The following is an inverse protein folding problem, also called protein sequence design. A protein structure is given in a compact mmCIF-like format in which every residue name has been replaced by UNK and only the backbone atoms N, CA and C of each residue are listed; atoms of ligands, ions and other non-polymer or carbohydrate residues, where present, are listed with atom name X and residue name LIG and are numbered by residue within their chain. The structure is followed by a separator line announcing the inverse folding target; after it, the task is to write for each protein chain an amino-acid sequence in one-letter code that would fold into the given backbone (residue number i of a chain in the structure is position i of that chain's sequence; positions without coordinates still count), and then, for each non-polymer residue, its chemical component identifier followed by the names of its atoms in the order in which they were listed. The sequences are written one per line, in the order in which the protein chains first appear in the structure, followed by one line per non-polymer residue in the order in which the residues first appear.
data_IF_832544831961
#
_entry.id   IF_832544831961
#
_cell.length_a   1.000
_cell.length_b   1.000
_cell.length_c   1.000
_cell.angle_alpha   90.00
_cell.angle_beta   90.00
_cell.angle_gamma   90.00
#
_symmetry.space_group_name_H-M   'P 1'
#
loop_
_entity.id
_entity.type
_entity.pdbx_description
1 polymer ?
#
# COMPACT_ATOMS: atom_id res chain seq x y z
N UNK A 1 -10.96 1.42 2.83
CA UNK A 1 -10.72 0.77 1.30
C UNK A 1 -9.84 0.16 1.35
N UNK A 2 -8.49 0.47 1.99
CA UNK A 2 -7.48 -0.55 1.31
C UNK A 2 -6.81 -1.00 3.00
N UNK A 3 -8.22 -1.07 4.23
CA UNK A 3 -7.29 -2.02 5.25
C UNK A 3 -6.21 -2.92 5.10
N UNK A 4 -7.30 -3.91 4.44
CA UNK A 4 -6.44 -5.22 4.46
C UNK A 4 -5.06 -5.19 3.67
N UNK A 5 -5.06 -4.21 3.08
CA UNK A 5 -3.45 -4.54 1.82
C UNK A 5 -2.36 -3.86 2.66
N UNK A 6 -2.72 -3.18 4.00
CA UNK A 6 -1.89 -2.39 4.83
C UNK A 6 -0.14 -2.63 5.22
N UNK A 7 -0.57 -3.90 5.33
CA UNK A 7 0.90 -4.85 5.99
C UNK A 7 1.83 -4.94 4.57
N UNK A 8 1.24 -4.65 3.13
CA UNK A 8 1.56 -4.83 2.14
C UNK A 8 1.95 -3.42 1.25
N UNK A 9 1.89 -2.15 1.92
CA UNK A 9 1.93 -1.03 1.24
C UNK A 9 2.43 0.03 1.89
N UNK A 10 2.61 0.93 1.67
CA UNK A 10 2.99 2.26 2.32
C UNK A 10 2.12 3.46 2.32
N UNK A 11 1.95 3.99 3.62
CA UNK A 11 0.70 5.07 3.57
C UNK A 11 1.59 6.28 3.84
N UNK A 12 0.97 7.67 3.94
CA UNK A 12 1.39 8.34 4.50
C UNK A 12 1.53 8.75 5.90
N UNK A 13 0.78 8.45 6.96
CA UNK A 13 1.07 8.53 7.82
C UNK A 13 1.92 7.99 8.90
N UNK A 14 2.83 6.25 8.12
CA UNK A 14 3.69 5.46 8.44
C UNK A 14 5.10 6.07 7.75
N UNK A 15 5.02 6.81 6.55
CA UNK A 15 6.43 7.14 5.95
C UNK A 15 7.92 7.38 7.33
N UNK A 16 8.24 7.14 6.95
CA UNK A 16 9.64 7.53 7.85
C UNK A 16 10.48 8.52 7.26
N UNK A 17 10.93 9.62 7.71
CA UNK A 17 11.90 10.15 7.45
C UNK A 17 13.30 9.90 8.56
N UNK A 18 14.19 9.83 7.92
CA UNK A 18 15.58 9.39 8.22
C UNK A 18 16.54 10.53 8.55
N UNK A 19 17.26 10.76 9.13
CA UNK A 19 17.86 11.21 9.95
C UNK A 19 19.42 10.89 10.54
N UNK A 20 20.29 10.16 9.71
CA UNK A 20 21.03 9.62 9.91
C UNK A 20 22.19 10.63 9.63
N UNK A 21 23.38 10.36 10.34
CA UNK A 21 25.07 10.84 10.05
C UNK A 21 25.89 9.84 9.17
N UNK A 22 25.42 8.80 8.73
CA UNK A 22 25.85 7.64 8.28
C UNK A 22 25.41 7.10 6.70
N UNK A 23 25.31 6.81 5.62
CA UNK A 23 24.57 6.48 4.76
C UNK A 23 23.78 5.04 5.39
N UNK A 24 22.92 5.09 5.76
CA UNK A 24 21.80 3.60 6.01
C UNK A 24 21.14 2.40 4.65
N UNK A 25 21.70 1.18 4.75
CA UNK A 25 20.70 0.43 3.55
C UNK A 25 20.65 -0.94 4.53
N UNK A 26 19.28 -1.09 4.34
CA UNK A 26 18.72 -2.09 4.86
C UNK A 26 18.45 -3.24 3.65
N UNK A 27 18.79 -4.33 3.58
CA UNK A 27 18.21 -5.38 2.43
C UNK A 27 17.72 -6.70 2.88
N UNK A 28 16.70 -7.14 2.45
CA UNK A 28 16.27 -7.82 3.28
C UNK A 28 15.79 -9.43 2.13
N UNK A 29 16.20 -10.62 2.28
CA UNK A 29 15.32 -11.22 1.22
C UNK A 29 15.13 -12.54 1.78
N UNK A 30 13.42 -13.14 1.41
CA UNK A 30 13.55 -14.10 2.24
C UNK A 30 12.30 -14.91 1.24
N UNK A 31 12.88 -16.33 1.63
CA UNK A 31 12.23 -17.38 0.40
C UNK A 31 11.91 -18.45 1.37
N UNK A 32 10.31 -18.64 1.41
CA UNK A 32 10.17 -19.57 2.23
C UNK A 32 8.94 -20.89 1.04
N UNK A 33 8.32 -21.82 1.73
CA UNK A 33 8.07 -22.93 1.17
C UNK A 33 8.81 -24.04 0.12
N UNK A 34 8.19 -25.11 -0.38
CA UNK A 34 8.27 -25.84 -1.75
C UNK A 34 8.35 -24.88 -3.06
N UNK A 35 8.77 -25.50 -3.66
CA UNK A 35 8.37 -24.91 -5.47
C UNK A 35 7.09 -24.57 -5.80
N UNK A 36 6.09 -25.42 -5.24
CA UNK A 36 4.79 -25.36 -5.48
C UNK A 36 3.71 -24.57 -4.50
N UNK A 37 4.68 -23.82 -3.29
CA UNK A 37 3.83 -22.79 -2.33
C UNK A 37 5.16 -21.91 -2.07
N UNK A 38 5.14 -21.35 -2.73
CA UNK A 38 6.61 -20.17 -2.81
C UNK A 38 5.52 -19.35 -2.58
N UNK A 39 6.96 -18.63 -1.48
CA UNK A 39 6.69 -17.08 -0.95
C UNK A 39 7.95 -16.65 -1.24
N UNK A 40 7.83 -15.56 -1.83
CA UNK A 40 9.54 -14.75 -1.80
C UNK A 40 8.82 -13.45 -1.24
N UNK A 41 9.59 -12.90 -0.41
CA UNK A 41 9.56 -11.32 0.27
C UNK A 41 10.86 -10.71 -0.14
N UNK A 42 10.97 -9.31 -0.96
CA UNK A 42 11.74 -8.61 -1.05
C UNK A 42 12.09 -6.79 -0.32
N UNK A 43 13.00 -6.68 0.33
CA UNK A 43 12.89 -5.64 1.12
C UNK A 43 14.21 -5.00 0.79
N UNK A 44 14.21 -3.75 0.06
CA UNK A 44 15.03 -2.46 0.47
C UNK A 44 14.93 -1.34 1.01
N UNK A 45 15.87 -1.02 2.06
CA UNK A 45 15.30 0.69 2.03
C UNK A 45 16.82 1.17 2.50
N UNK A 46 17.52 2.25 1.52
CA UNK A 46 18.54 3.20 2.01
C UNK A 46 17.75 4.59 2.15
N UNK A 47 18.92 4.96 3.41
CA UNK A 47 18.22 6.52 3.80
C UNK A 47 19.64 7.04 3.59
N UNK A 48 19.98 8.26 3.26
CA UNK A 48 21.07 9.30 3.38
C UNK A 48 21.15 10.94 3.58
N UNK A 49 22.15 11.58 4.45
CA UNK A 49 21.89 12.73 4.37
C UNK A 49 22.63 13.23 3.67
N UNK A 50 22.02 13.97 2.82
CA UNK A 50 23.41 15.06 1.35
C UNK A 50 24.31 16.04 2.46
N UNK A 51 23.40 16.16 3.28
CA UNK A 51 23.98 17.71 4.11
C UNK A 51 22.67 17.74 5.72
N UNK A 52 23.87 18.08 6.89
CA UNK A 52 23.06 17.73 8.47
C UNK A 52 21.46 18.48 8.69
N UNK A 53 21.04 19.01 6.79
CA UNK A 53 19.93 19.71 6.96
C UNK A 53 19.04 18.98 5.94
N UNK A 54 20.01 18.62 5.39
CA UNK A 54 18.69 17.38 3.83
C UNK A 54 18.58 15.94 3.75
N UNK A 55 18.37 15.34 4.16
CA UNK A 55 17.94 14.26 3.89
C UNK A 55 17.54 13.42 2.90
N UNK A 56 17.34 12.39 2.22
CA UNK A 56 16.51 11.27 1.81
C UNK A 56 16.39 9.77 1.93
N UNK A 57 15.50 9.18 1.46
CA UNK A 57 15.04 7.88 1.86
C UNK A 57 14.39 7.70 0.53
N UNK A 58 14.65 6.46 0.09
CA UNK A 58 14.11 5.21 -0.48
C UNK A 58 13.57 3.98 -0.36
N UNK A 59 12.77 3.12 -0.07
CA UNK A 59 11.89 1.94 0.13
C UNK A 59 11.45 1.18 -0.78
N UNK A 60 11.58 0.37 -0.97
CA UNK A 60 11.24 -0.66 -2.06
C UNK A 60 10.68 -2.20 -1.60
N UNK A 61 9.49 -2.52 -0.99
CA UNK A 61 9.16 -4.12 -1.19
C UNK A 61 8.33 -4.75 -2.22
N UNK A 62 8.75 -5.93 -2.24
CA UNK A 62 7.82 -6.95 -3.55
C UNK A 62 7.88 -8.02 -2.84
N UNK A 63 6.34 -8.41 -2.68
CA UNK A 63 6.30 -9.93 -2.08
C UNK A 63 5.28 -10.49 -3.72
N UNK A 64 5.74 -12.02 -3.41
CA UNK A 64 5.11 -12.83 -4.48
C UNK A 64 4.48 -14.18 -3.64
N UNK A 65 3.44 -14.78 -4.02
CA UNK A 65 3.26 -15.84 -3.40
C UNK A 65 2.14 -16.63 -4.19
N UNK A 66 2.21 -17.53 -4.02
CA UNK A 66 1.43 -19.23 -4.91
C UNK A 66 0.55 -19.45 -4.14
N UNK A 67 -0.56 -19.14 -3.15
CA UNK A 67 -1.31 -19.74 -2.13
C UNK A 67 -0.87 -20.94 -2.20
N UNK A 68 -2.04 -21.87 -1.39
CA UNK A 68 -2.49 -23.46 -1.14
C UNK A 68 -3.22 -23.84 -2.21
N UNK A 69 -3.79 -23.15 -2.59
CA UNK A 69 -5.15 -23.82 -3.76
C UNK A 69 -4.20 -23.39 -5.82
N UNK A 70 -4.88 -24.61 -6.30
CA UNK A 70 -4.63 -23.75 -7.54
C UNK A 70 -4.92 -22.31 -8.13
N UNK A 71 -4.39 -21.61 -8.47
CA UNK A 71 -5.04 -19.95 -9.20
C UNK A 71 -5.32 -19.32 -8.33
N UNK A 72 -4.62 -19.67 -6.83
CA UNK A 72 -4.13 -18.50 -6.45
C UNK A 72 -2.95 -17.85 -6.12
N UNK A 73 -2.28 -16.61 -6.31
CA UNK A 73 -1.73 -16.00 -6.82
C UNK A 73 -1.59 -14.40 -6.44
N UNK A 74 -0.83 -14.33 -5.76
CA UNK A 74 -0.57 -12.32 -5.53
C UNK A 74 0.97 -12.09 -5.49
N UNK A 75 0.67 -10.68 -6.38
CA UNK A 75 1.83 -10.11 -6.07
C UNK A 75 1.36 -8.98 -6.01
N UNK A 76 2.59 -8.29 -4.90
CA UNK A 76 2.56 -6.96 -4.70
C UNK A 76 3.82 -5.83 -4.64
N UNK A 77 4.09 -5.03 -5.08
CA UNK A 77 4.52 -3.72 -5.16
C UNK A 77 4.84 -2.22 -4.31
N UNK A 78 5.62 -2.22 -3.69
CA UNK A 78 5.11 -0.97 -3.14
C UNK A 78 6.94 0.10 -3.21
N UNK A 79 6.87 1.04 -3.40
CA UNK A 79 7.60 2.29 -3.51
C UNK A 79 7.25 3.41 -2.37
N UNK A 80 8.13 3.67 -1.94
CA UNK A 80 8.56 5.04 -1.07
C UNK A 80 9.30 5.95 -1.16
N UNK A 81 9.38 6.72 -1.83
CA UNK A 81 10.52 7.95 -1.62
C UNK A 81 10.23 9.01 -0.74
N UNK A 82 10.89 9.77 0.44
CA UNK A 82 10.89 10.37 1.31
C UNK A 82 12.53 11.62 0.78
N UNK A 83 11.73 12.70 0.74
CA UNK A 83 12.74 14.08 0.81
C UNK A 83 12.51 14.84 2.37
N UNK A 84 13.67 14.80 3.32
CA UNK A 84 13.33 16.26 4.12
C UNK A 84 14.62 17.28 4.10
N UNK A 85 13.94 18.10 4.01
CA UNK A 85 14.90 19.57 4.64
C UNK A 85 14.33 20.16 5.77
N UNK A 86 15.42 20.33 6.54
CA UNK A 86 15.39 20.98 8.21
C UNK A 86 16.31 22.24 8.50
N UNK A 87 16.15 23.01 7.90
CA UNK A 87 16.61 24.33 8.34
C UNK A 87 16.54 25.08 9.18
N UNK A 88 16.86 26.30 9.54
CA UNK A 88 16.68 26.91 10.72
C UNK A 88 15.22 27.72 10.99
N UNK A 89 14.53 27.84 9.91
CA UNK A 89 13.35 28.88 10.33
C UNK A 89 12.51 28.02 9.28
N UNK A 90 12.66 27.28 8.08
CA UNK A 90 12.08 26.29 7.25
C UNK A 90 12.00 24.91 7.41
N UNK A 91 11.63 24.03 7.46
CA UNK A 91 10.81 22.32 6.91
C UNK A 91 10.15 22.00 6.30
N UNK A 92 11.03 21.13 5.29
CA UNK A 92 9.74 20.64 4.38
C UNK A 92 10.07 18.84 4.65
N UNK A 93 9.31 18.50 4.26
CA UNK A 93 8.86 16.77 4.64
C UNK A 93 8.42 16.56 3.10
N UNK A 94 8.68 16.21 2.08
CA UNK A 94 7.65 15.42 1.14
C UNK A 94 7.84 13.87 0.94
N UNK A 95 7.04 13.50 0.29
CA UNK A 95 7.01 11.89 -0.09
C UNK A 95 5.94 11.41 -1.12
N UNK A 96 6.74 10.35 -2.30
CA UNK A 96 5.96 9.88 -3.32
C UNK A 96 5.59 8.29 -2.58
N UNK A 97 4.60 7.80 -2.75
CA UNK A 97 4.68 6.53 -2.80
C UNK A 97 3.58 5.91 -3.73
N UNK A 98 3.82 4.39 -4.34
CA UNK A 98 3.46 3.86 -4.95
C UNK A 98 3.25 2.59 -4.86
N UNK A 99 1.75 2.17 -4.87
CA UNK A 99 1.48 0.57 -4.56
C UNK A 99 0.84 0.01 -5.04
N UNK A 100 1.29 -1.34 -5.58
CA UNK A 100 0.38 -2.35 -6.48
C UNK A 100 0.04 -3.56 -6.00
N UNK A 101 -1.05 -3.66 -5.92
CA UNK A 101 -1.15 -5.58 -5.16
C UNK A 101 -2.32 -6.06 -6.60
N UNK A 102 -1.69 -7.20 -7.08
CA UNK A 102 -2.59 -7.88 -7.59
C UNK A 102 -2.84 -9.44 -7.42
N UNK A 103 -3.70 -9.81 -7.32
CA UNK A 103 -4.57 -11.31 -6.72
C UNK A 103 -5.08 -11.76 -7.73
N UNK A 104 -4.80 -13.32 -8.05
CA UNK A 104 -5.52 -14.07 -9.08
C UNK A 104 -6.70 -14.56 -7.68
N UNK A 105 -7.75 -14.52 -8.61
CA UNK A 105 -8.80 -15.14 -7.90
C UNK A 105 -9.21 -16.57 -8.46
N UNK A 106 -9.32 -17.79 -7.28
CA UNK A 106 -9.81 -19.18 -8.19
C UNK A 106 -11.49 -19.55 -7.48
N UNK A 107 -11.81 -18.16 -6.93
CA UNK A 107 -13.93 -17.85 -6.51
C UNK A 107 -13.99 -19.25 -5.63
N UNK A 108 -12.89 -19.57 -4.91
CA UNK A 108 -13.26 -20.69 -3.81
C UNK A 108 -13.18 -21.99 -4.19
N UNK A 109 -13.90 -22.67 -3.77
CA UNK A 109 -13.92 -24.43 -3.42
C UNK A 109 -15.05 -24.79 -4.46
N UNK A 110 -15.62 -25.44 -5.11
CA UNK A 110 -16.29 -25.81 -5.89
C UNK A 110 -17.82 -26.44 -5.03
N UNK A 111 -17.63 -27.14 -3.95
CA UNK A 111 -18.72 -27.62 -3.05
C UNK A 111 -17.89 -28.12 -1.70
N UNK A 112 -18.43 -28.37 -0.79
CA UNK A 112 -18.09 -29.02 0.36
C UNK A 112 -17.25 -30.53 0.52
N UNK A 113 -17.77 -30.97 -0.25
CA UNK A 113 -17.67 -32.68 -0.67
C UNK A 113 -15.78 -32.39 -1.34
N UNK A 114 -15.42 -31.96 -2.29
CA UNK A 114 -14.05 -31.54 -2.73
C UNK A 114 -13.00 -31.07 -1.95
N UNK A 115 -13.31 -30.53 -0.43
CA UNK A 115 -12.54 -30.42 0.69
C UNK A 115 -12.19 -32.34 1.53
N UNK A 116 -13.56 -33.07 1.60
CA UNK A 116 -14.31 -33.96 2.55
C UNK A 116 -13.71 -35.50 1.83
N UNK A 117 -13.44 -35.08 0.33
CA UNK A 117 -12.90 -36.39 -0.87
C UNK A 117 -11.71 -36.29 -0.23
N UNK A 118 -11.23 -37.52 0.49
CA UNK A 118 -10.08 -38.05 0.00
C UNK A 118 -8.86 -38.21 -1.16
N UNK A 119 -9.61 -38.41 -2.11
CA UNK A 119 -8.67 -38.47 -3.17
C UNK A 119 -8.43 -37.63 -3.44
N UNK A 120 -8.38 -36.20 -3.16
CA UNK A 120 -7.25 -34.93 -3.23
C UNK A 120 -6.63 -35.01 -2.37
N UNK A 121 -5.45 -35.97 -2.75
CA UNK A 121 -4.46 -36.15 -1.48
C UNK A 121 -3.89 -34.63 -1.14
N UNK A 122 -4.02 -33.58 -2.31
CA UNK A 122 -3.07 -31.99 -2.66
C UNK A 122 -3.93 -31.17 -2.94
N UNK A 123 -3.74 -29.68 -1.64
CA UNK A 123 -4.77 -29.03 -2.28
C UNK A 123 -4.46 -28.19 -3.54
N UNK A 124 -3.66 -28.59 -4.55
CA UNK A 124 -4.12 -28.13 -5.52
C UNK A 124 -4.40 -28.81 -6.70
N UNK A 125 -4.88 -29.80 -6.26
CA UNK A 125 -5.97 -31.09 -7.05
C UNK A 125 -7.25 -30.34 -6.78
N UNK A 126 -7.54 -29.76 -5.90
CA UNK A 126 -8.94 -29.50 -4.96
C UNK A 126 -9.84 -28.64 -6.38
N UNK A 127 -10.80 -29.03 -6.82
CA UNK A 127 -11.46 -27.81 -8.12
C UNK A 127 -12.05 -26.80 -7.87
N UNK A 128 -11.38 -25.88 -8.10
CA UNK A 128 -11.85 -23.94 -8.06
C UNK A 128 -13.04 -23.92 -8.99
N UNK A 129 -14.46 -22.80 -8.58
CA UNK A 129 -15.04 -22.46 -9.34
C UNK A 129 -14.19 -21.80 -10.35
N UNK A 130 -13.10 -20.72 -10.27
CA UNK A 130 -12.84 -19.87 -11.15
C UNK A 130 -10.99 -20.63 -11.81
N UNK A 131 -11.35 -21.54 -12.41
CA UNK A 131 -10.18 -22.38 -12.34
C UNK A 131 -9.28 -22.67 -14.08
N UNK A 132 -9.06 -21.16 -14.27
CA UNK A 132 -8.29 -20.77 -15.95
C UNK A 132 -7.44 -19.56 -15.46
N UNK A 133 -7.17 -19.11 -14.09
CA UNK A 133 -6.01 -17.93 -14.15
C UNK A 133 -6.58 -16.67 -14.69
N UNK A 134 -7.65 -16.44 -14.80
CA UNK A 134 -8.04 -15.03 -15.68
C UNK A 134 -8.77 -14.11 -14.77
N UNK A 135 -9.43 -14.81 -13.82
CA UNK A 135 -10.05 -13.70 -12.98
C UNK A 135 -8.80 -13.07 -11.91
N UNK A 136 -8.66 -11.65 -12.26
CA UNK A 136 -8.03 -10.78 -11.50
C UNK A 136 -7.91 -9.54 -10.68
N UNK A 137 -8.32 -9.71 -9.46
CA UNK A 137 -7.96 -8.11 -8.63
C UNK A 137 -6.81 -7.22 -8.82
N UNK A 138 -6.77 -6.32 -9.09
CA UNK A 138 -5.53 -5.33 -9.67
C UNK A 138 -5.91 -4.04 -8.38
N UNK A 139 -5.07 -4.03 -7.93
CA UNK A 139 -5.53 -2.38 -6.60
C UNK A 139 -4.10 -2.14 -6.57
N UNK A 140 -4.20 0.04 -6.85
CA UNK A 140 -2.84 0.58 -7.30
C UNK A 140 -3.66 1.91 -6.50
N UNK A 141 -2.56 2.39 -6.10
CA UNK A 141 -2.63 3.24 -5.19
C UNK A 141 -1.23 4.11 -5.33
N UNK A 142 -1.52 5.55 -5.88
CA UNK A 142 -0.34 6.47 -5.62
C UNK A 142 -0.80 7.74 -5.36
N UNK A 143 0.50 8.44 -4.03
CA UNK A 143 0.53 9.25 -3.47
C UNK A 143 1.15 9.98 -3.12
N UNK A 144 0.83 11.21 -3.10
CA UNK A 144 2.01 12.65 -2.66
C UNK A 144 2.03 13.10 -1.47
N UNK A 145 2.58 13.47 -0.74
CA UNK A 145 2.93 13.96 0.25
C UNK A 145 3.85 15.38 0.47
N UNK A 146 3.51 16.18 0.71
CA UNK A 146 3.90 17.38 1.33
C UNK A 146 3.18 18.10 2.81
N UNK A 147 4.67 18.14 3.35
CA UNK A 147 3.87 19.13 4.76
C UNK A 147 5.48 19.75 4.28
N UNK A 148 5.11 21.58 4.89
CA UNK A 148 5.66 22.29 5.25
C UNK A 148 6.04 23.32 6.34
N UNK A 149 6.64 23.86 7.02
CA UNK A 149 6.71 24.82 7.73
C UNK A 149 7.52 25.65 8.06
N UNK A 150 7.29 27.09 8.41
CA UNK A 150 7.64 27.96 8.79
C UNK A 150 7.81 28.02 10.31
N UNK A 151 9.43 28.62 10.88
CA UNK A 151 9.11 28.50 12.27
C UNK A 151 9.37 30.26 12.81
N UNK A 152 8.90 30.80 13.72
CA UNK A 152 8.47 32.77 13.94
C UNK A 152 9.41 32.42 15.17
N UNK A 153 10.59 32.45 15.45
CA UNK A 153 11.02 32.55 17.18
C UNK A 153 10.97 33.56 17.82
N UNK A 154 9.95 33.39 19.03
CA UNK A 154 10.02 34.14 20.05
C UNK A 154 10.63 35.03 21.19
N UNK A 155 11.96 34.51 20.66
CA UNK A 155 13.24 34.97 21.28
C UNK A 155 14.16 35.27 20.29
N UNK A 156 15.21 36.29 20.54
CA UNK A 156 16.18 36.35 19.64
C UNK A 156 16.95 35.08 19.74
N UNK A 157 17.41 34.44 18.36
CA UNK A 157 18.44 33.40 18.17
C UNK A 157 19.39 33.81 18.31
N UNK A 158 20.31 33.40 19.51
CA UNK A 158 22.11 33.79 19.36
C UNK A 158 23.16 33.24 19.15
N UNK A 159 22.41 32.20 19.46
CA UNK A 159 23.61 30.75 19.03
C UNK A 159 23.12 29.70 17.83
N UNK A 160 24.51 29.07 17.24
CA UNK A 160 24.24 28.71 15.46
C UNK A 160 23.76 27.31 15.73
N UNK A 161 24.03 27.16 16.84
CA UNK A 161 23.76 25.70 16.49
C UNK A 161 21.66 24.36 17.01
N UNK A 162 21.19 25.40 16.83
CA UNK A 162 20.18 25.22 17.48
C UNK A 162 19.03 24.30 15.94
N UNK A 163 18.46 23.27 15.78
CA UNK A 163 18.09 22.62 15.55
C UNK A 163 16.33 23.46 15.36
N UNK A 164 15.71 23.52 14.46
CA UNK A 164 14.13 23.35 14.33
C UNK A 164 13.41 22.92 15.82
N UNK A 165 13.08 22.25 16.10
CA UNK A 165 12.92 21.47 17.32
C UNK A 165 13.25 21.98 18.43
N UNK A 166 14.00 22.92 18.17
CA UNK A 166 14.92 23.63 19.61
C UNK A 166 14.59 25.04 20.29
N UNK A 167 13.47 25.24 19.07
CA UNK A 167 13.28 27.15 19.62
C UNK A 167 12.23 27.13 19.81
N UNK A 168 11.89 27.52 20.99
CA UNK A 168 10.74 29.25 21.39
C UNK A 168 10.06 29.43 19.91
N UNK A 169 9.16 29.14 19.22
CA UNK A 169 8.23 29.20 18.35
C UNK A 169 7.29 29.27 18.08
N UNK A 170 6.67 30.01 17.05
CA UNK A 170 5.35 29.79 16.44
C UNK A 170 5.88 29.31 15.04
N UNK A 171 5.27 28.41 14.40
CA UNK A 171 5.33 27.57 13.66
C UNK A 171 3.92 27.59 12.88
N UNK A 172 4.24 27.88 11.54
CA UNK A 172 2.86 28.25 10.72
C UNK A 172 3.04 27.19 9.32
N UNK A 173 2.58 26.13 8.87
CA UNK A 173 2.73 24.81 7.92
C UNK A 173 1.52 25.09 7.64
N UNK A 174 1.95 24.40 6.31
CA UNK A 174 0.72 23.68 5.40
C UNK A 174 1.00 22.37 5.17
N UNK A 175 0.01 21.28 5.13
CA UNK A 175 0.12 19.83 4.13
C UNK A 175 -0.78 19.85 3.49
N UNK A 176 -0.21 19.31 2.43
CA UNK A 176 -0.65 19.08 1.10
C UNK A 176 -0.93 17.04 0.98
N UNK A 177 -1.75 16.97 0.26
CA UNK A 177 -1.80 15.48 0.29
C UNK A 177 -2.76 15.17 -0.87
N UNK A 178 -1.97 14.45 -2.14
CA UNK A 178 -2.78 13.86 -3.25
C UNK A 178 -2.82 12.50 -3.25
N UNK A 179 -3.84 11.88 -3.06
CA UNK A 179 -3.78 10.43 -2.85
C UNK A 179 -5.18 9.78 -4.04
N UNK A 180 -4.57 8.87 -4.73
CA UNK A 180 -5.21 8.25 -5.87
C UNK A 180 -5.31 6.54 -5.67
N UNK A 181 -6.53 6.18 -5.47
CA UNK A 181 -6.97 4.72 -5.68
C UNK A 181 -7.52 4.41 -6.84
N UNK A 182 -7.70 2.84 -7.41
CA UNK A 182 -8.11 2.45 -8.15
C UNK A 182 -7.88 0.85 -7.90
N UNK A 183 -9.73 0.28 -8.34
CA UNK A 183 -9.28 -1.03 -8.10
C UNK A 183 -10.13 -1.32 -9.26
N UNK A 184 -9.22 -2.58 -9.85
CA UNK A 184 -9.90 -2.82 -11.54
C UNK A 184 -9.93 -4.80 -11.30
N UNK A 185 -11.13 -5.18 -11.13
CA UNK A 185 -11.69 -6.58 -11.43
C UNK A 185 -11.76 -6.65 -13.12
N UNK A 186 -10.79 -8.30 -13.19
CA UNK A 186 -11.38 -8.47 -15.03
C UNK A 186 -11.10 -9.99 -14.65
N UNK A 187 -11.71 -10.55 -15.65
CA UNK A 187 -12.28 -11.68 -15.79
C UNK A 187 -12.41 -12.05 -16.92
N UNK A 188 -11.77 -12.35 -18.01
CA UNK A 188 -11.63 -12.75 -19.61
C UNK A 188 -12.12 -14.32 -19.74
N UNK A 189 -12.86 -14.83 -20.27
CA UNK A 189 -13.29 -15.35 -21.07
C UNK A 189 -13.13 -15.68 -22.51
N UNK A 190 -12.35 -16.12 -23.02
CA UNK A 190 -12.27 -16.20 -24.25
C UNK A 190 -12.99 -16.76 -25.05
N UNK A 191 -13.67 -18.04 -24.63
CA UNK A 191 -14.64 -19.07 -25.55
C UNK A 191 -15.13 -18.93 -24.05
N UNK A 192 -16.43 -19.82 -24.56
CA UNK A 192 -17.96 -20.69 -23.76
C UNK A 192 -17.93 -21.98 -23.75
N UNK A 193 -16.26 -22.17 -23.41
CA UNK A 193 -15.72 -23.79 -23.18
C UNK A 193 -16.38 -24.33 -21.55
N UNK A 194 -16.44 -25.41 -21.87
CA UNK A 194 -16.96 -26.19 -20.55
C UNK A 194 -15.83 -26.49 -19.63
N UNK A 195 -14.40 -25.79 -19.82
CA UNK A 195 -13.35 -25.74 -18.67
C UNK A 195 -13.72 -25.03 -17.38
N UNK A 196 -14.30 -24.22 -17.33
CA UNK A 196 -14.89 -23.47 -16.12
C UNK A 196 -16.02 -23.83 -15.57
N UNK A 197 -15.58 -24.84 -14.98
CA UNK A 197 -17.31 -25.86 -14.63
C UNK A 197 -17.37 -25.92 -12.78
N UNK A 198 -18.60 -26.21 -12.41
CA UNK A 198 -18.65 -26.70 -11.22
C UNK A 198 -19.43 -28.18 -11.63
N UNK A 199 -19.12 -29.16 -10.70
CA UNK A 199 -19.86 -30.81 -10.77
C UNK A 199 -21.20 -29.99 -9.81
N UNK A 200 -22.34 -30.28 -10.70
CA UNK A 200 -23.45 -30.53 -9.70
C UNK A 200 -23.42 -31.89 -8.97
N UNK A 201 -24.54 -31.78 -7.80
CA UNK A 201 -25.14 -32.74 -6.69
C UNK A 201 -25.64 -34.08 -7.49
N UNK A 202 -25.51 -33.76 -8.78
CA UNK A 202 -25.47 -34.99 -9.23
C UNK A 202 -24.58 -35.44 -10.34
N UNK A 203 -23.46 -34.86 -10.42
CA UNK A 203 -22.22 -35.63 -11.10
C UNK A 203 -22.04 -34.35 -12.48
N UNK A 204 -22.70 -33.39 -12.98
CA UNK A 204 -23.14 -32.99 -14.54
C UNK A 204 -22.11 -31.68 -14.16
N UNK A 205 -21.70 -31.46 -14.77
CA UNK A 205 -20.44 -30.22 -15.48
C UNK A 205 -21.83 -29.41 -15.84
N UNK A 206 -21.34 -28.26 -14.60
CA UNK A 206 -22.10 -26.50 -14.99
C UNK A 206 -21.56 -25.89 -15.32
N UNK A 207 -22.02 -24.64 -16.20
CA UNK A 207 -20.90 -23.98 -17.05
C UNK A 207 -20.80 -22.83 -15.27
N UNK A 208 -19.43 -22.95 -14.98
CA UNK A 208 -19.08 -21.62 -13.79
C UNK A 208 -19.70 -20.23 -13.65
N UNK A 209 -19.44 -19.79 -15.18
CA UNK A 209 -19.66 -18.32 -14.98
C UNK A 209 -21.15 -17.73 -14.70
N UNK A 210 -22.11 -18.74 -15.71
CA UNK A 210 -23.34 -18.35 -15.07
C UNK A 210 -23.95 -18.69 -13.84
N UNK A 211 -23.09 -19.89 -13.11
CA UNK A 211 -23.21 -19.84 -11.86
C UNK A 211 -22.97 -18.74 -10.73
N UNK A 212 -21.66 -18.51 -11.36
CA UNK A 212 -21.11 -17.95 -10.40
C UNK A 212 -21.32 -16.26 -10.27
N UNK A 213 -21.60 -15.92 -11.62
CA UNK A 213 -22.23 -14.39 -11.83
C UNK A 213 -23.46 -14.11 -11.48
N UNK A 214 -24.20 -15.12 -11.67
CA UNK A 214 -25.84 -15.50 -11.82
C UNK A 214 -26.60 -13.98 -12.71
N UNK A 215 -26.31 -14.12 -13.80
CA UNK A 215 -26.13 -13.28 -14.89
C UNK A 215 -26.35 -11.70 -14.45
N UNK A 216 -25.53 -11.56 -13.61
CA UNK A 216 -24.92 -9.64 -13.05
C UNK A 216 -24.33 -9.05 -14.13
N UNK A 217 -23.76 -9.65 -15.16
CA UNK A 217 -22.79 -9.03 -16.34
C UNK A 217 -23.58 -9.38 -17.52
N UNK A 218 -23.32 -8.29 -18.28
CA UNK A 218 -24.27 -8.04 -19.66
C UNK A 218 -23.63 -8.63 -20.76
N UNK A 219 -21.99 -9.23 -20.52
CA UNK A 219 -21.37 -9.76 -21.57
C UNK A 219 -20.36 -10.96 -20.72
N UNK A 220 -21.52 -12.54 -21.17
CA UNK A 220 -20.37 -13.34 -20.29
C UNK A 220 -19.21 -13.97 -20.55
N UNK A 221 -18.74 -13.27 -22.00
CA UNK A 221 -17.50 -13.61 -22.00
C UNK A 221 -16.21 -12.84 -21.62
N UNK A 222 -16.78 -11.50 -21.37
CA UNK A 222 -15.96 -10.63 -20.56
C UNK A 222 -16.40 -9.84 -19.15
N UNK A 223 -15.94 -10.08 -18.20
CA UNK A 223 -16.21 -9.25 -16.68
C UNK A 223 -15.23 -7.93 -16.67
N UNK A 224 -15.57 -6.55 -16.14
CA UNK A 224 -14.46 -6.05 -16.18
C UNK A 224 -15.27 -4.61 -14.94
N UNK A 225 -14.71 -4.86 -14.11
CA UNK A 225 -15.32 -3.62 -12.92
C UNK A 225 -14.46 -3.04 -12.24
N UNK A 226 -14.49 -1.82 -12.36
CA UNK A 226 -13.79 -0.72 -12.01
C UNK A 226 -13.89 0.11 -10.93
N UNK A 227 -13.37 1.01 -9.71
CA UNK A 227 -13.30 2.02 -9.56
C UNK A 227 -12.31 3.20 -8.88
N UNK A 228 -12.71 3.65 -8.76
CA UNK A 228 -11.14 5.17 -8.76
C UNK A 228 -11.54 5.73 -8.24
N UNK A 229 -10.62 6.64 -7.41
CA UNK A 229 -11.21 7.50 -6.09
C UNK A 229 -9.95 8.69 -5.93
N UNK A 230 -10.05 9.84 -6.24
CA UNK A 230 -8.71 10.67 -5.96
C UNK A 230 -9.58 11.53 -4.91
N UNK A 231 -8.29 11.81 -3.85
CA UNK A 231 -8.76 12.89 -2.52
C UNK A 231 -7.64 13.85 -2.90
N UNK A 232 -7.72 15.22 -2.83
CA UNK A 232 -6.80 15.85 -2.66
C UNK A 232 -7.46 16.91 -1.16
N UNK A 233 -5.83 17.03 -0.56
CA UNK A 233 -6.11 17.45 0.96
C UNK A 233 -5.26 18.87 1.26
N UNK A 234 -6.08 19.84 1.72
CA UNK A 234 -5.30 21.03 1.73
C UNK A 234 -5.20 21.53 3.74
N UNK A 235 -4.47 21.30 4.37
CA UNK A 235 -4.91 21.81 5.60
C UNK A 235 -3.58 22.79 5.84
N UNK A 236 -3.56 23.52 6.49
CA UNK A 236 -2.93 24.89 7.60
C UNK A 236 -3.12 24.59 8.71
N UNK A 237 -1.92 24.78 9.57
CA UNK A 237 -2.02 24.60 11.04
C UNK A 237 -1.21 25.90 11.41
N UNK A 238 -1.35 25.80 12.63
CA UNK A 238 -0.57 27.01 13.74
C UNK A 238 -0.23 26.10 14.78
N UNK A 239 1.04 25.92 15.19
CA UNK A 239 1.40 25.29 16.65
C UNK A 239 2.35 26.47 17.02
N UNK A 240 2.07 26.41 18.65
CA UNK A 240 2.59 27.57 19.45
C UNK A 240 3.93 25.81 20.52
N UNK A 241 5.22 26.45 20.20
CA UNK A 241 6.51 25.89 20.95
C UNK A 241 6.76 26.75 21.88
N UNK A 242 6.21 27.72 23.36
CA UNK A 242 6.56 28.41 24.05
C UNK A 242 7.51 28.55 24.69
N UNK A 243 8.52 27.35 25.11
CA UNK A 243 9.80 27.07 25.96
C UNK A 243 10.40 26.21 25.22
N UNK A 244 11.78 26.32 25.35
CA UNK A 244 12.70 25.70 24.84
C UNK A 244 12.72 24.16 25.22
N UNK A 245 13.66 23.23 24.90
CA UNK A 245 14.06 21.59 24.87
C UNK A 245 14.14 21.49 26.23
N UNK A 246 15.06 22.26 27.26
CA UNK A 246 14.91 22.04 28.48
C UNK A 246 13.98 22.21 29.34
N UNK A 247 12.76 22.87 29.15
CA UNK A 247 11.78 23.04 29.61
C UNK A 247 10.52 21.86 29.17
N UNK A 248 9.40 21.43 30.28
CA UNK A 248 8.41 20.44 29.55
C UNK A 248 7.85 20.85 28.69
N UNK A 249 8.07 19.65 27.63
CA UNK A 249 7.98 19.95 26.00
C UNK A 249 6.29 19.87 25.93
N UNK A 250 5.79 20.65 25.07
CA UNK A 250 4.83 20.89 24.71
C UNK A 250 4.21 21.64 23.57
N UNK A 251 3.50 20.91 22.48
CA UNK A 251 3.28 22.03 21.04
C UNK A 251 1.41 22.04 21.48
N UNK A 252 0.83 23.38 21.45
CA UNK A 252 -0.19 23.80 21.18
C UNK A 252 -0.43 23.88 19.67
N UNK A 253 -1.38 23.32 19.16
CA UNK A 253 -1.42 23.57 18.16
C UNK A 253 -3.04 23.59 17.38
N UNK A 254 -3.18 24.49 16.49
CA UNK A 254 -4.72 24.17 15.77
C UNK A 254 -4.73 24.40 14.31
N UNK A 255 -5.59 23.42 13.62
CA UNK A 255 -5.48 23.24 12.02
C UNK A 255 -6.93 23.75 11.82
N UNK A 256 -7.16 24.15 10.07
CA UNK A 256 -8.16 24.04 8.91
C UNK A 256 -7.73 23.38 7.92
N UNK A 257 -8.73 22.35 7.81
CA UNK A 257 -7.95 21.47 6.42
C UNK A 257 -9.49 22.04 5.51
N UNK A 258 -9.13 21.41 4.24
CA UNK A 258 -10.65 21.63 3.16
C UNK A 258 -10.04 19.93 2.45
N UNK A 259 -10.62 18.99 2.51
CA UNK A 259 -10.64 17.95 1.54
C UNK A 259 -11.35 17.72 0.68
N UNK A 260 -11.03 17.96 -0.75
CA UNK A 260 -11.55 17.62 -2.67
C UNK A 260 -11.68 16.45 -2.54
#
# INVERSE_FOLDING_TARGET
FAQSYDAYTYRMENVPFYNSKTPYLNFTYLESGQKRYREEHFEVTTAHNISPTTGFNVSYKARGTKGLYDWQRTKNHALSVGYAYTGKRYSIHAAYMNNTVQTRENGGVVGKWAIADTVFEMPSGVPMKLADAEAQNSYRNGSFFVKQAIAIPLQPVTDYDFSLADLSAIYVGHIFEYNTWSKLYTDKYAEFTNERGSVDENGEYVPTKDVYYKNWYISPAESRDSIRERVVSNRFFVEAQPWDRNGAVGRLGGGVGIDM
#
